data_IF_205920483796
#
_entry.id   IF_205920483796
#
_cell.length_a   1.000
_cell.length_b   1.000
_cell.length_c   1.000
_cell.angle_alpha   90.00
_cell.angle_beta   90.00
_cell.angle_gamma   90.00
#
_symmetry.space_group_name_H-M   'P 1'
#
loop_
_entity.id
_entity.type
_entity.pdbx_description
1 polymer ?
#
# COMPACT_ATOMS: atom_id res chain seq x y z
N UNK A 1 -15.03 10.19 28.61
CA UNK A 1 -13.95 9.74 28.23
C UNK A 1 -13.73 9.95 26.56
N UNK A 2 -12.67 10.74 26.46
CA UNK A 2 -12.31 11.22 25.04
C UNK A 2 -12.51 9.84 23.85
N UNK A 3 -13.15 9.66 23.31
CA UNK A 3 -12.92 8.96 21.88
C UNK A 3 -11.19 9.20 21.02
N UNK A 4 -10.38 8.86 20.88
CA UNK A 4 -9.07 9.33 20.34
C UNK A 4 -9.47 9.41 18.85
N UNK A 5 -8.72 10.53 18.92
CA UNK A 5 -8.91 10.96 17.80
C UNK A 5 -8.57 9.76 15.99
N UNK A 6 -9.99 9.70 15.42
CA UNK A 6 -10.00 9.04 14.69
C UNK A 6 -8.38 8.90 13.65
N UNK A 7 -7.51 7.89 13.60
CA UNK A 7 -6.18 7.99 12.88
C UNK A 7 -6.52 7.50 11.61
N UNK A 8 -5.95 8.44 10.54
CA UNK A 8 -6.02 8.13 8.98
C UNK A 8 -5.01 7.97 8.89
N UNK A 9 -4.60 5.76 8.24
CA UNK A 9 -3.24 5.96 7.63
C UNK A 9 -3.01 5.80 6.48
N UNK A 10 -2.36 6.26 5.73
CA UNK A 10 -2.89 5.97 3.89
C UNK A 10 -1.30 5.11 3.76
N UNK A 11 -0.69 3.87 3.21
CA UNK A 11 -0.27 2.96 3.20
C UNK A 11 -0.06 2.73 1.21
N UNK A 12 0.69 3.40 0.97
CA UNK A 12 1.51 3.69 -0.39
C UNK A 12 2.52 2.45 -0.86
N UNK A 13 2.51 1.53 -1.02
CA UNK A 13 3.39 0.54 -1.95
C UNK A 13 3.93 0.90 -2.89
N UNK A 14 5.13 1.06 -2.95
CA UNK A 14 6.23 1.29 -4.08
C UNK A 14 5.82 1.03 -5.55
N UNK A 15 6.07 0.95 -6.44
CA UNK A 15 6.03 0.60 -7.74
C UNK A 15 4.49 -0.20 -7.85
N UNK A 16 4.53 -1.09 -8.98
CA UNK A 16 3.11 -1.75 -9.00
C UNK A 16 2.91 -2.64 -10.45
N UNK A 17 2.33 -3.47 -10.75
CA UNK A 17 1.69 -3.47 -12.13
C UNK A 17 2.77 -3.83 -13.18
N UNK A 18 3.47 -3.42 -14.14
CA UNK A 18 4.03 -2.97 -15.13
C UNK A 18 5.15 -2.52 -14.91
N UNK A 19 5.25 -1.78 -13.77
CA UNK A 19 6.69 -1.13 -13.18
C UNK A 19 7.15 -1.77 -11.75
N UNK A 20 8.10 -2.98 -12.12
CA UNK A 20 8.87 -4.10 -11.06
C UNK A 20 9.69 -2.90 -9.69
N UNK A 21 9.88 -1.76 -10.05
CA UNK A 21 10.72 -1.38 -10.10
C UNK A 21 12.09 -1.54 -9.76
N UNK A 22 13.18 -1.70 -8.42
CA UNK A 22 14.54 -2.41 -8.28
C UNK A 22 14.11 -3.67 -8.09
N UNK A 23 15.12 -4.14 -9.70
CA UNK A 23 14.94 -5.97 -10.01
C UNK A 23 16.13 -6.51 -9.67
N UNK A 24 16.46 -7.43 -8.27
CA UNK A 24 17.71 -8.28 -8.34
C UNK A 24 17.68 -9.19 -9.24
N UNK A 25 19.04 -8.80 -9.99
CA UNK A 25 19.32 -9.68 -10.93
C UNK A 25 19.85 -11.42 -10.79
N UNK A 26 20.13 -11.43 -9.87
CA UNK A 26 20.70 -12.93 -9.44
C UNK A 26 19.57 -13.84 -9.16
N UNK A 27 18.18 -13.37 -8.36
CA UNK A 27 17.08 -13.82 -8.19
C UNK A 27 15.68 -13.50 -8.60
N UNK A 28 15.55 -12.75 -9.64
CA UNK A 28 14.43 -12.06 -10.33
C UNK A 28 13.37 -11.22 -9.23
N UNK A 29 14.05 -11.16 -7.92
CA UNK A 29 12.89 -10.51 -7.16
C UNK A 29 12.73 -9.22 -7.22
N UNK A 30 11.12 -8.73 -7.51
CA UNK A 30 11.08 -7.46 -7.77
C UNK A 30 10.86 -6.37 -6.21
N UNK A 31 11.24 -5.23 -6.19
CA UNK A 31 10.61 -4.44 -5.36
C UNK A 31 9.15 -4.37 -5.11
N UNK A 32 8.29 -4.24 -5.95
CA UNK A 32 6.73 -4.48 -6.21
C UNK A 32 6.40 -5.52 -5.45
N UNK A 33 6.63 -6.55 -6.02
CA UNK A 33 6.23 -7.85 -4.83
C UNK A 33 6.38 -7.54 -3.51
N UNK A 34 7.86 -7.07 -3.37
CA UNK A 34 8.23 -7.25 -1.43
C UNK A 34 6.93 -6.32 -1.08
N UNK A 35 7.47 -4.67 -1.82
CA UNK A 35 6.58 -3.91 -1.34
C UNK A 35 4.80 -3.99 -1.10
N UNK A 36 4.06 -4.84 -2.17
CA UNK A 36 2.82 -5.44 -1.59
C UNK A 36 2.65 -6.07 -0.28
N UNK A 37 3.80 -7.72 -0.48
CA UNK A 37 3.58 -8.09 0.93
C UNK A 37 3.63 -7.47 1.78
N UNK A 38 4.43 -6.57 2.33
CA UNK A 38 4.46 -6.12 3.11
C UNK A 38 3.13 -5.00 3.60
N UNK A 39 2.83 -3.99 2.43
CA UNK A 39 1.71 -3.71 2.96
C UNK A 39 0.22 -4.51 3.21
N UNK A 40 0.70 -6.14 2.49
CA UNK A 40 -0.58 -6.72 3.23
C UNK A 40 -0.83 -7.38 4.47
N UNK A 41 0.62 -7.24 4.52
CA UNK A 41 1.01 -8.00 6.29
C UNK A 41 0.49 -6.90 7.55
N UNK A 42 1.04 -5.44 6.92
CA UNK A 42 0.91 -4.54 7.67
C UNK A 42 -0.82 -4.14 7.57
N UNK A 43 -1.63 -4.06 6.76
CA UNK A 43 -2.49 -4.43 7.05
C UNK A 43 -3.78 -5.00 7.29
N UNK A 44 -3.68 -6.53 7.99
CA UNK A 44 -3.88 -7.34 8.70
C UNK A 44 -3.30 -7.45 10.21
N UNK A 45 -2.29 -6.45 10.29
CA UNK A 45 -1.74 -6.10 11.77
C UNK A 45 -2.68 -5.11 12.03
N UNK A 46 -2.88 -4.21 11.72
CA UNK A 46 -3.62 -2.97 12.22
C UNK A 46 -4.80 -3.23 11.89
N UNK A 47 -5.51 -3.62 11.10
CA UNK A 47 -7.27 -4.65 11.26
C UNK A 47 -7.41 -5.16 12.71
N UNK A 48 -6.62 -5.49 13.43
CA UNK A 48 -7.28 -5.63 14.91
C UNK A 48 -6.82 -4.84 15.72
N UNK A 49 -6.70 -3.45 14.89
CA UNK A 49 -7.04 -1.85 15.69
C UNK A 49 -7.98 -0.90 15.55
N UNK A 50 -9.39 -1.20 16.29
CA UNK A 50 -10.33 -0.76 15.79
C UNK A 50 -10.68 0.63 15.56
N UNK A 51 -9.85 1.74 16.19
CA UNK A 51 -9.57 2.63 15.79
C UNK A 51 -9.05 3.31 14.78
N UNK A 52 -8.00 2.77 13.86
CA UNK A 52 -7.63 3.42 12.69
C UNK A 52 -8.22 2.91 11.80
N UNK A 53 -8.64 4.24 10.82
CA UNK A 53 -8.73 4.25 9.13
C UNK A 53 -7.84 4.19 8.28
N UNK A 54 -7.97 3.19 7.62
CA UNK A 54 -7.12 2.75 6.66
C UNK A 54 -7.42 3.38 5.34
N UNK A 55 -6.67 3.73 4.39
CA UNK A 55 -6.68 3.58 3.09
C UNK A 55 -5.54 2.97 2.32
N UNK A 56 -6.03 2.16 0.79
CA UNK A 56 -4.46 1.50 0.40
C UNK A 56 -4.99 1.39 -1.28
N UNK A 57 -3.64 1.78 -1.99
CA UNK A 57 -3.77 1.96 -3.60
C UNK A 57 -2.99 0.41 -3.90
N UNK A 58 -4.08 -0.51 -4.66
CA UNK A 58 -4.05 -1.61 -5.40
C UNK A 58 -3.38 -0.54 -6.96
N UNK A 59 -2.17 -0.44 -7.52
CA UNK A 59 -2.02 -0.34 -8.70
C UNK A 59 -2.57 -1.04 -9.98
N UNK A 60 -3.94 -0.87 -10.29
CA UNK A 60 -4.47 -1.43 -11.62
C UNK A 60 -3.24 -1.94 -12.00
N UNK A 61 -2.86 -2.55 -13.33
CA UNK A 61 -1.93 -2.93 -14.78
C UNK A 61 -2.43 -1.74 -15.33
N UNK A 62 -1.85 -0.89 -15.49
CA UNK A 62 -1.28 0.29 -16.72
C UNK A 62 -0.34 1.07 -15.89
N UNK A 63 0.97 1.31 -16.32
CA UNK A 63 1.72 2.58 -15.58
C UNK A 63 1.43 2.88 -14.68
N UNK A 64 2.79 3.11 -13.56
CA UNK A 64 3.25 3.68 -12.75
C UNK A 64 2.89 4.74 -12.52
N UNK A 65 2.01 5.76 -11.65
CA UNK A 65 1.51 6.84 -11.62
C UNK A 65 3.05 7.86 -11.64
N UNK A 66 3.25 8.81 -11.98
CA UNK A 66 4.02 10.12 -11.48
C UNK A 66 3.79 10.58 -10.01
N UNK A 67 5.08 10.74 -9.35
CA UNK A 67 5.08 10.92 -7.81
C UNK A 67 4.11 11.27 -7.18
N UNK A 68 3.53 13.04 -8.13
CA UNK A 68 2.01 13.50 -8.43
C UNK A 68 0.89 13.20 -7.96
N UNK A 69 0.71 11.64 -9.17
CA UNK A 69 -0.74 10.92 -8.66
C UNK A 69 -0.39 9.99 -7.80
N UNK A 70 0.57 10.05 -6.56
CA UNK A 70 0.37 9.42 -5.54
C UNK A 70 -0.09 10.19 -4.26
N UNK A 71 -0.94 11.15 -4.67
CA UNK A 71 -1.09 11.98 -2.80
C UNK A 71 -2.84 11.69 -2.60
N UNK A 72 -3.58 10.82 -3.69
CA UNK A 72 -4.72 10.84 -3.83
C UNK A 72 -5.23 9.12 -3.52
N UNK A 73 -5.44 9.01 -1.62
CA UNK A 73 -5.55 8.00 -1.37
C UNK A 73 -6.96 7.07 -1.61
N UNK A 74 -7.31 6.18 -2.13
CA UNK A 74 -8.56 5.47 -2.34
C UNK A 74 -9.05 4.71 -1.28
N UNK A 75 -9.89 4.13 -0.64
CA UNK A 75 -10.37 3.45 0.24
C UNK A 75 -10.20 1.98 0.37
N UNK A 76 -8.92 1.50 1.14
CA UNK A 76 -8.96 0.43 1.28
C UNK A 76 -10.24 -1.04 0.87
N UNK A 77 -10.52 -1.68 0.48
CA UNK A 77 -11.51 -2.62 0.32
C UNK A 77 -11.08 -3.95 1.24
N UNK A 78 -11.83 -3.90 2.04
CA UNK A 78 -11.52 -5.53 2.55
C UNK A 78 -11.71 -6.37 2.15
N UNK A 79 -10.78 -7.09 2.15
CA UNK A 79 -10.02 -8.38 1.24
C UNK A 79 -10.88 -10.10 2.29
#
# INVERSE_FOLDING_TARGET
>A
MTAGAKLRLVIDPGHGGEDPGAVDAATGLREADVTLGIRRALMAILDTHPDSRRLSRETPTGRSPSRSGRTSPTRATPT
#
